data_IF_450801542623
#
_entry.id   IF_450801542623
#
_cell.length_a   1.000
_cell.length_b   1.000
_cell.length_c   1.000
_cell.angle_alpha   90.00
_cell.angle_beta   90.00
_cell.angle_gamma   90.00
#
_symmetry.space_group_name_H-M   'P 1'
#
loop_
_entity.id
_entity.type
_entity.pdbx_description
1 polymer ?
#
# COMPACT_ATOMS: atom_id res chain seq x y z
N UNK A 1 12.61 -23.69 -12.16
CA UNK A 1 12.43 -22.24 -11.82
C UNK A 1 12.05 -22.16 -10.40
N UNK A 2 12.33 -20.76 -10.02
CA UNK A 2 11.59 -20.58 -8.96
C UNK A 2 10.41 -19.47 -9.49
N UNK A 3 9.44 -19.73 -8.93
CA UNK A 3 8.11 -18.57 -9.36
C UNK A 3 8.73 -16.98 -9.10
N UNK A 4 8.45 -16.33 -9.95
CA UNK A 4 8.41 -14.74 -9.53
C UNK A 4 7.50 -14.37 -8.17
N UNK A 5 7.63 -13.28 -7.52
CA UNK A 5 6.79 -12.88 -6.72
C UNK A 5 5.94 -11.63 -6.93
N UNK A 6 5.31 -11.85 -6.73
CA UNK A 6 4.44 -10.08 -7.60
C UNK A 6 3.65 -9.83 -6.20
N UNK A 7 3.88 -8.35 -5.85
CA UNK A 7 3.32 -7.98 -4.53
C UNK A 7 2.97 -6.58 -5.15
N UNK A 8 1.01 -6.84 -4.82
CA UNK A 8 0.13 -5.35 -5.37
C UNK A 8 -0.86 -5.40 -3.74
N UNK A 9 -0.67 -4.17 -3.72
CA UNK A 9 -0.97 -3.52 -2.19
C UNK A 9 -2.50 -2.33 -2.84
N UNK A 10 -3.48 -2.46 -1.86
CA UNK A 10 -4.84 -1.60 -1.81
C UNK A 10 -4.77 -1.05 -0.78
N UNK A 11 -4.79 0.57 -0.70
CA UNK A 11 -5.25 1.28 0.42
C UNK A 11 -6.42 0.89 0.94
N UNK A 12 -6.66 1.29 1.51
CA UNK A 12 -8.12 0.24 2.67
C UNK A 12 -8.66 2.00 3.47
N UNK A 13 -9.08 3.02 1.98
CA UNK A 13 -9.22 4.63 2.70
C UNK A 13 -10.23 4.57 1.97
N UNK A 14 -11.28 3.88 1.46
CA UNK A 14 -12.52 4.24 1.13
C UNK A 14 -13.16 2.89 0.52
N UNK A 15 -14.18 3.06 -0.48
CA UNK A 15 -15.30 2.25 -0.59
C UNK A 15 -14.69 1.68 -2.58
N UNK A 16 -14.30 0.96 -2.79
CA UNK A 16 -13.68 0.53 -4.11
C UNK A 16 -14.68 0.86 -5.31
N UNK A 17 -13.82 1.70 -6.65
CA UNK A 17 -14.91 1.73 -7.42
C UNK A 17 -14.29 1.78 -8.82
N UNK A 18 -15.05 1.77 -9.96
CA UNK A 18 -14.57 1.01 -11.11
C UNK A 18 -13.43 1.14 -11.70
N UNK A 19 -12.73 2.62 -11.21
CA UNK A 19 -11.36 2.77 -11.51
C UNK A 19 -10.36 1.75 -10.86
N UNK A 20 -10.60 1.52 -9.58
CA UNK A 20 -9.68 0.46 -8.40
C UNK A 20 -10.29 -0.86 -9.29
N UNK A 21 -11.19 -1.64 -9.66
CA UNK A 21 -11.22 -2.79 -10.68
C UNK A 21 -10.25 -2.59 -11.72
N UNK A 22 -10.82 -1.87 -13.02
CA UNK A 22 -10.00 -1.95 -13.91
C UNK A 22 -8.73 -1.75 -13.79
N UNK A 23 -8.43 -1.40 -13.10
CA UNK A 23 -6.98 -0.99 -12.85
C UNK A 23 -5.93 -1.65 -12.17
N UNK A 24 -6.51 -2.20 -10.76
CA UNK A 24 -5.75 -2.84 -10.35
C UNK A 24 -6.14 -4.19 -9.81
N UNK A 25 -7.76 -4.38 -9.32
CA UNK A 25 -8.10 -5.71 -9.10
C UNK A 25 -8.22 -6.59 -10.11
N UNK A 26 -8.78 -6.44 -11.28
CA UNK A 26 -9.05 -7.36 -12.47
C UNK A 26 -7.67 -7.78 -13.19
N UNK A 27 -6.71 -6.50 -13.04
CA UNK A 27 -5.43 -7.35 -13.80
C UNK A 27 -4.81 -8.50 -12.53
N UNK A 28 -4.57 -7.78 -11.16
CA UNK A 28 -3.95 -9.08 -10.32
C UNK A 28 -4.20 -10.37 -10.24
N UNK A 29 -5.99 -10.45 -10.70
CA UNK A 29 -6.60 -11.56 -10.50
C UNK A 29 -6.61 -12.47 -11.35
N UNK A 30 -6.47 -11.98 -12.66
CA UNK A 30 -5.80 -12.29 -14.05
C UNK A 30 -4.66 -12.75 -14.10
N UNK A 31 -3.53 -12.08 -13.38
CA UNK A 31 -2.31 -12.63 -13.12
C UNK A 31 -2.00 -14.03 -12.21
N UNK A 32 -2.99 -13.73 -11.03
CA UNK A 32 -2.96 -15.15 -9.89
C UNK A 32 -3.20 -16.20 -10.60
N UNK A 33 -4.33 -15.96 -12.12
CA UNK A 33 -5.50 -17.16 -11.95
C UNK A 33 -4.03 -18.16 -13.35
N UNK A 34 -3.12 -17.33 -13.76
CA UNK A 34 -2.10 -18.02 -14.80
C UNK A 34 -1.33 -19.27 -14.24
N UNK A 35 -0.94 -18.71 -12.84
CA UNK A 35 0.06 -19.91 -12.14
C UNK A 35 1.32 -19.83 -12.26
N UNK A 36 1.81 -18.77 -13.12
CA UNK A 36 3.06 -18.58 -13.24
C UNK A 36 4.32 -17.87 -12.20
N UNK A 37 3.80 -16.67 -11.40
CA UNK A 37 3.54 -16.26 -10.46
C UNK A 37 3.37 -17.04 -9.08
N UNK A 38 4.18 -16.59 -7.95
CA UNK A 38 3.33 -16.52 -6.55
C UNK A 38 2.87 -14.93 -6.49
N UNK A 39 1.34 -14.91 -5.79
CA UNK A 39 1.11 -13.68 -6.22
C UNK A 39 0.45 -13.47 -4.62
N UNK A 40 0.85 -12.04 -4.15
CA UNK A 40 1.14 -11.68 -2.54
C UNK A 40 0.54 -10.51 -3.21
N UNK A 41 -1.30 -10.32 -2.67
CA UNK A 41 -2.25 -9.08 -2.55
C UNK A 41 -2.40 -8.59 -0.69
N UNK A 42 -2.28 -7.83 -0.71
CA UNK A 42 -3.08 -7.03 0.63
C UNK A 42 -3.49 -5.86 0.73
N UNK A 43 -4.32 -5.76 1.59
CA UNK A 43 -5.00 -4.52 1.87
C UNK A 43 -4.05 -3.66 3.30
N UNK A 44 -3.86 -2.42 2.13
CA UNK A 44 -2.52 -1.30 2.96
C UNK A 44 -3.47 -0.81 3.79
N UNK A 45 -4.05 -1.52 5.30
CA UNK A 45 -4.45 -0.04 5.96
C UNK A 45 -3.04 0.41 7.03
N UNK A 46 -2.21 0.05 7.42
CA UNK A 46 -1.15 1.29 7.35
C UNK A 46 -1.55 2.41 6.85
N UNK A 47 -1.29 2.08 5.30
CA UNK A 47 -0.92 3.08 4.66
C UNK A 47 -2.06 4.02 3.88
N UNK A 48 -3.65 3.13 4.90
CA UNK A 48 -4.73 4.21 5.17
C UNK A 48 -4.51 5.13 5.97
N UNK A 49 -4.04 4.96 6.91
CA UNK A 49 -4.16 6.01 8.23
C UNK A 49 -3.35 7.45 7.76
N UNK A 50 -2.48 7.40 6.47
CA UNK A 50 -2.04 8.37 6.01
C UNK A 50 -3.36 9.67 5.83
N UNK A 51 -4.51 9.00 5.29
CA UNK A 51 -5.63 10.65 5.48
C UNK A 51 -6.49 9.70 5.48
N UNK A 52 -6.77 8.18 6.75
CA UNK A 52 -8.03 8.04 7.62
C UNK A 52 -7.60 7.67 8.37
N UNK A 53 -7.92 8.52 9.87
CA UNK A 53 -7.58 7.83 11.40
C UNK A 53 -8.71 7.44 12.10
N UNK A 54 -10.22 6.99 10.83
CA UNK A 54 -11.35 6.92 11.70
C UNK A 54 -11.17 5.04 11.50
N UNK A 55 -11.28 4.55 12.85
CA UNK A 55 -10.63 3.12 12.85
C UNK A 55 -11.96 2.50 12.07
N UNK A 56 -13.39 3.16 12.57
CA UNK A 56 -14.59 2.25 12.01
C UNK A 56 -14.55 2.46 10.38
N UNK A 57 -14.03 3.27 10.18
CA UNK A 57 -14.30 3.09 8.71
C UNK A 57 -12.80 2.95 7.56
N UNK A 58 -11.58 2.69 8.53
CA UNK A 58 -10.90 2.13 7.87
C UNK A 58 -10.82 0.35 8.00
N UNK A 59 -11.81 -0.03 8.88
CA UNK A 59 -12.10 -1.47 8.73
C UNK A 59 -13.25 -1.66 8.07
N UNK A 60 -14.49 -1.15 8.04
CA UNK A 60 -15.08 -0.86 7.48
C UNK A 60 -14.73 -1.19 5.49
N UNK A 61 -13.82 -0.32 5.15
CA UNK A 61 -13.53 -0.21 4.09
C UNK A 61 -12.54 -1.33 3.82
N UNK A 62 -11.50 -1.95 4.98
CA UNK A 62 -10.79 -3.19 4.72
C UNK A 62 -11.67 -4.58 4.26
N UNK A 63 -12.86 -4.55 5.01
CA UNK A 63 -13.94 -5.92 4.96
C UNK A 63 -14.52 -5.24 3.59
N UNK A 64 -14.88 -4.53 3.13
CA UNK A 64 -15.50 -3.61 1.34
C UNK A 64 -14.66 -4.53 0.40
N UNK A 65 -13.44 -3.42 0.59
CA UNK A 65 -12.14 -4.47 -0.57
C UNK A 65 -11.91 -5.59 -0.90
N UNK A 66 -11.60 -6.43 0.78
CA UNK A 66 -11.57 -7.80 0.57
C UNK A 66 -12.73 -8.54 0.19
N UNK A 67 -14.14 -8.13 0.37
CA UNK A 67 -15.16 -9.00 -0.41
C UNK A 67 -15.46 -8.13 -1.92
N UNK A 68 -14.84 -7.80 -2.34
CA UNK A 68 -14.86 -6.80 -3.83
C UNK A 68 -14.10 -8.08 -3.83
N UNK A 69 -12.55 -8.40 -4.00
CA UNK A 69 -11.28 -8.84 -4.20
C UNK A 69 -11.77 -10.18 -4.52
N UNK A 70 -12.73 -11.00 -3.14
CA UNK A 70 -13.43 -12.50 -3.53
C UNK A 70 -14.54 -12.45 -4.36
N UNK A 71 -15.35 -11.51 -4.35
CA UNK A 71 -16.54 -11.53 -5.25
C UNK A 71 -16.33 -11.51 -6.51
N UNK A 72 -15.22 -10.59 -7.06
CA UNK A 72 -14.45 -10.47 -8.55
C UNK A 72 -13.68 -11.82 -8.52
N UNK A 73 -13.55 -12.72 -8.25
CA UNK A 73 -13.03 -14.12 -8.77
C UNK A 73 -11.47 -14.49 -7.65
N UNK A 74 -10.97 -13.56 -6.80
CA UNK A 74 -9.75 -14.02 -6.71
C UNK A 74 -9.91 -15.31 -5.95
N UNK A 75 -9.04 -16.70 -5.86
CA UNK A 75 -8.80 -17.56 -5.04
C UNK A 75 -8.31 -17.79 -4.17
N UNK A 76 -8.39 -17.34 -3.25
CA UNK A 76 -7.57 -17.54 -1.81
C UNK A 76 -6.57 -18.44 -1.50
N UNK A 77 -6.82 -19.86 -2.43
CA UNK A 77 -6.21 -20.86 -2.19
C UNK A 77 -4.76 -20.97 -2.88
N UNK A 78 -4.59 -19.96 -3.67
CA UNK A 78 -3.86 -20.03 -5.30
C UNK A 78 -2.80 -18.63 -4.64
N UNK A 79 -3.24 -17.93 -4.07
CA UNK A 79 -2.50 -16.69 -2.94
C UNK A 79 -2.33 -16.41 -1.96
N UNK A 80 -1.35 -15.39 -1.91
CA UNK A 80 -1.39 -15.01 -0.48
C UNK A 80 -2.01 -13.87 0.05
N UNK A 81 -3.06 -13.89 0.14
CA UNK A 81 -3.93 -12.48 0.64
C UNK A 81 -3.94 -12.06 2.13
N UNK A 82 -3.85 -11.18 2.30
CA UNK A 82 -3.84 -10.80 3.97
C UNK A 82 -3.58 -9.15 3.90
N UNK A 83 -3.79 -8.75 5.40
CA UNK A 83 -4.15 -7.48 5.88
C UNK A 83 -2.97 -7.05 6.33
N UNK A 84 -2.53 -5.65 5.30
CA UNK A 84 -1.05 -5.29 6.24
C UNK A 84 -0.62 -5.13 7.75
N UNK A 85 -1.47 -5.22 8.62
CA UNK A 85 -1.76 -4.99 9.99
C UNK A 85 -1.88 -6.70 10.65
N UNK A 86 -1.96 -7.88 9.97
CA UNK A 86 -1.63 -8.72 10.31
C UNK A 86 -0.60 -9.54 10.41
N UNK A 87 0.73 -8.54 10.32
CA UNK A 87 2.24 -8.82 10.14
C UNK A 87 2.66 -7.50 10.81
N UNK A 88 2.69 -7.56 12.00
CA UNK A 88 3.59 -6.72 12.83
C UNK A 88 5.14 -6.06 12.96
N UNK A 89 5.55 -7.22 12.08
CA UNK A 89 7.06 -7.27 11.75
C UNK A 89 6.98 -6.29 10.48
N UNK A 90 6.05 -5.95 9.76
CA UNK A 90 6.73 -5.05 8.84
C UNK A 90 6.71 -3.51 9.54
N UNK A 91 6.21 -2.87 10.59
CA UNK A 91 6.38 -1.89 11.33
C UNK A 91 7.55 -1.73 12.51
N UNK A 92 7.89 -3.60 12.61
CA UNK A 92 9.38 -3.23 13.27
C UNK A 92 10.16 -3.24 12.27
N UNK A 93 10.48 -3.54 10.94
CA UNK A 93 11.07 -3.49 9.95
C UNK A 93 11.44 -1.87 9.08
N UNK A 94 10.16 -1.32 9.25
CA UNK A 94 9.76 0.10 9.05
C UNK A 94 10.87 0.78 10.14
N UNK A 95 10.63 0.89 10.99
CA UNK A 95 11.62 1.24 11.98
C UNK A 95 12.82 1.71 11.87
N UNK A 96 13.57 -0.24 11.90
CA UNK A 96 15.12 -0.07 11.00
C UNK A 96 15.18 0.43 10.09
N UNK A 97 14.48 0.27 8.96
CA UNK A 97 14.56 1.33 7.74
C UNK A 97 14.91 2.57 8.28
N UNK A 98 13.93 3.22 8.99
CA UNK A 98 13.90 4.59 8.89
C UNK A 98 14.87 4.82 9.72
N UNK A 99 15.54 3.99 10.59
CA UNK A 99 16.37 4.84 11.49
C UNK A 99 17.87 4.90 10.49
N UNK A 100 17.86 4.17 9.23
CA UNK A 100 19.15 3.68 8.72
C UNK A 100 18.96 4.92 7.56
N UNK A 101 17.63 5.39 6.81
CA UNK A 101 17.35 6.25 5.97
C UNK A 101 17.64 7.46 5.91
N UNK A 102 18.56 8.05 5.01
CA UNK A 102 18.81 9.91 5.10
C UNK A 102 17.87 10.75 5.07
N UNK A 103 17.10 11.25 6.08
CA UNK A 103 16.31 12.35 5.51
C UNK A 103 16.17 12.92 4.37
N UNK A 104 17.09 13.30 3.59
CA UNK A 104 17.53 13.90 2.25
C UNK A 104 16.48 13.27 0.94
N UNK A 105 16.52 12.05 1.99
CA UNK A 105 15.97 10.52 0.64
C UNK A 105 14.80 10.51 0.32
N UNK A 106 14.21 10.84 1.81
CA UNK A 106 12.58 10.88 1.76
C UNK A 106 12.48 12.44 1.51
N UNK A 107 12.64 13.37 1.86
CA UNK A 107 12.38 14.57 1.00
C UNK A 107 11.87 14.32 -0.36
N UNK A 108 12.95 14.04 -0.93
CA UNK A 108 12.39 14.04 -2.63
C UNK A 108 10.97 12.83 -2.86
N UNK A 109 10.68 12.43 -2.04
CA UNK A 109 9.37 11.50 -1.89
C UNK A 109 8.08 12.65 -2.73
N UNK A 110 7.39 11.77 -4.06
CA UNK A 110 6.39 12.68 -4.69
C UNK A 110 4.95 13.31 -3.99
N UNK A 111 5.19 12.52 -3.28
CA UNK A 111 3.61 13.04 -2.82
C UNK A 111 3.96 14.07 -1.25
N UNK A 112 4.96 14.11 -0.83
CA UNK A 112 5.52 14.75 0.29
C UNK A 112 5.77 16.51 -0.90
N UNK A 113 6.39 16.18 -1.54
CA UNK A 113 6.73 17.11 -2.48
C UNK A 113 5.96 17.78 -3.56
N UNK A 114 4.40 17.20 -3.70
CA UNK A 114 3.47 17.25 -4.14
C UNK A 114 2.64 18.37 -3.05
N UNK A 115 2.42 17.82 -2.23
CA UNK A 115 1.96 18.63 -0.80
C UNK A 115 2.42 19.90 -0.23
N UNK A 116 4.03 19.87 -0.82
CA UNK A 116 4.61 21.03 -0.16
C UNK A 116 4.35 21.83 -1.10
N UNK A 117 4.24 21.54 -2.45
CA UNK A 117 4.02 22.63 -3.64
C UNK A 117 2.80 23.33 -4.02
N UNK A 118 1.61 22.36 -3.43
CA UNK A 118 0.39 22.70 -2.89
C UNK A 118 -0.04 23.99 -1.86
N UNK A 119 0.92 24.18 -0.67
CA UNK A 119 1.09 24.63 0.25
C UNK A 119 1.63 26.03 -0.17
N UNK A 120 3.10 26.12 -0.62
CA UNK A 120 3.60 27.22 -1.45
C UNK A 120 2.62 28.09 -2.30
N UNK A 121 1.80 27.07 -3.01
CA UNK A 121 0.75 27.97 -3.97
C UNK A 121 -0.30 28.91 -3.28
N UNK A 122 -0.95 28.13 -2.20
CA UNK A 122 -1.91 28.41 -1.34
C UNK A 122 -1.41 29.72 -0.25
N UNK A 123 0.02 30.06 -0.41
CA UNK A 123 1.05 30.65 0.43
C UNK A 123 0.71 30.14 2.25
N UNK A 124 0.37 28.96 2.61
CA UNK A 124 0.88 28.29 3.82
C UNK A 124 1.88 28.10 3.59
N UNK A 125 2.62 27.51 5.15
CA UNK A 125 3.63 26.60 5.55
C UNK A 125 4.11 25.55 4.91
N UNK A 126 5.13 25.52 4.32
CA UNK A 126 5.74 24.20 3.56
C UNK A 126 5.00 22.85 3.68
N UNK A 127 4.98 23.09 5.06
CA UNK A 127 4.92 21.59 6.15
C UNK A 127 3.31 21.61 6.69
N UNK A 128 2.51 22.84 6.47
CA UNK A 128 1.04 22.70 6.83
C UNK A 128 -0.37 21.49 6.41
N UNK A 129 -0.33 21.11 7.02
CA UNK A 129 -1.52 19.91 6.74
C UNK A 129 -0.71 18.30 6.44
N UNK A 130 0.78 18.29 7.08
CA UNK A 130 1.16 17.46 6.25
C UNK A 130 1.91 16.51 7.46
N UNK A 131 1.46 14.94 7.74
CA UNK A 131 2.10 14.33 8.30
C UNK A 131 2.69 13.66 8.73
N UNK A 132 3.33 13.31 9.60
CA UNK A 132 4.41 11.92 9.69
C UNK A 132 4.49 10.93 8.33
N UNK A 133 3.32 10.23 8.70
CA UNK A 133 3.24 9.34 7.51
C UNK A 133 2.76 9.36 5.97
N UNK A 134 2.15 10.84 5.50
CA UNK A 134 2.76 11.34 4.35
C UNK A 134 4.11 11.56 4.00
N UNK A 135 4.69 11.93 5.05
CA UNK A 135 6.49 11.98 4.77
C UNK A 135 6.88 10.69 4.94
N UNK A 136 6.77 9.91 5.15
CA UNK A 136 7.88 8.36 6.04
C UNK A 136 7.33 7.42 5.06
N UNK A 137 6.07 7.02 4.49
CA UNK A 137 5.27 6.43 3.66
C UNK A 137 5.97 5.50 2.78
N UNK A 138 6.91 5.52 2.17
CA UNK A 138 8.02 5.61 1.69
C UNK A 138 9.14 4.80 1.94
N UNK A 139 8.97 4.49 3.33
CA UNK A 139 9.91 3.29 3.99
C UNK A 139 8.86 2.32 4.70
N UNK A 140 7.88 2.63 4.68
CA UNK A 140 6.62 1.33 5.02
C UNK A 140 6.26 0.63 3.57
N UNK A 141 6.37 1.08 2.58
CA UNK A 141 6.47 0.76 1.17
C UNK A 141 7.33 -0.20 0.82
N UNK A 142 8.78 0.38 1.53
CA UNK A 142 9.70 -0.66 1.25
C UNK A 142 9.39 -1.58 2.13
N UNK A 143 9.42 -1.97 3.63
CA UNK A 143 9.17 -2.66 4.36
C UNK A 143 8.10 -3.89 3.43
N UNK A 144 7.07 -3.50 3.02
CA UNK A 144 6.09 -4.37 2.20
C UNK A 144 6.80 -5.02 1.16
N UNK A 145 7.32 -4.43 0.27
CA UNK A 145 8.73 -5.26 -0.50
C UNK A 145 9.37 -5.90 0.29
N UNK A 146 10.31 -5.86 0.63
CA UNK A 146 11.16 -6.24 1.32
C UNK A 146 10.97 -7.49 1.69
N UNK A 147 10.12 -7.38 2.97
CA UNK A 147 9.33 -8.67 3.78
C UNK A 147 9.34 -9.51 3.07
N UNK A 148 8.44 -9.61 1.92
CA UNK A 148 8.47 -10.54 1.18
C UNK A 148 9.58 -11.38 -0.23
N UNK A 149 10.58 -9.95 -0.06
CA UNK A 149 11.38 -10.44 -1.17
C UNK A 149 10.52 -10.24 -2.66
N UNK A 150 9.46 -9.54 -2.93
CA UNK A 150 9.29 -9.27 -4.02
C UNK A 150 9.88 -8.86 -5.44
N UNK A 151 9.86 -9.80 -6.55
CA UNK A 151 10.51 -9.46 -7.78
C UNK A 151 9.24 -8.56 -8.27
N UNK A 152 8.63 -8.17 -8.28
CA UNK A 152 7.46 -7.71 -9.33
C UNK A 152 6.44 -6.81 -8.44
N UNK A 153 6.42 -5.40 -8.62
CA UNK A 153 5.38 -4.68 -7.98
C UNK A 153 4.73 -3.95 -9.40
N UNK A 154 3.47 -4.63 -9.11
CA UNK A 154 2.77 -3.71 -10.60
C UNK A 154 2.37 -2.32 -10.45
N UNK A 155 2.82 -1.43 -11.15
CA UNK A 155 2.25 -0.27 -11.09
C UNK A 155 1.32 0.71 -12.28
#
# INVERSE_FOLDING_TARGET
MTKKRVLTGITTSGTPHLGNYVGAIRPAIQESLSGDCDSFFFLADYHALIKCQDPELVHKSTLEIASSWLALGLNPDQVTFYRQSDIPEITELTWILTCMTAKGLVNRGHAYKSAVQLNDVSGEDADFGINMGLFSYPILMAADILMFNADVIPV
#
